data_IF_765965811856
#
_entry.id   IF_765965811856
#
_cell.length_a   1.000
_cell.length_b   1.000
_cell.length_c   1.000
_cell.angle_alpha   90.00
_cell.angle_beta   90.00
_cell.angle_gamma   90.00
#
_symmetry.space_group_name_H-M   'P 1'
#
loop_
_entity.id
_entity.type
_entity.pdbx_description
1 polymer ?
#
# COMPACT_ATOMS: atom_id res chain seq x y z
N UNK A 1 -1.43 8.88 -25.94
CA UNK A 1 -0.84 10.85 -25.39
C UNK A 1 -2.26 10.16 -24.22
N UNK A 2 -2.09 10.19 -23.24
CA UNK A 2 -3.21 10.17 -21.62
C UNK A 2 -2.76 11.13 -20.87
N UNK A 3 -3.49 12.30 -21.10
CA UNK A 3 -3.26 13.91 -20.22
C UNK A 3 -3.83 13.34 -19.00
N UNK A 4 -3.41 13.92 -17.79
CA UNK A 4 -4.20 14.29 -16.33
C UNK A 4 -3.84 13.49 -15.44
N UNK A 5 -2.73 13.58 -14.92
CA UNK A 5 -2.70 13.01 -13.06
C UNK A 5 -3.25 14.80 -12.61
N UNK A 6 -4.24 15.16 -12.05
CA UNK A 6 -4.67 15.81 -11.49
C UNK A 6 -3.81 15.81 -9.88
N UNK A 7 -3.26 17.07 -9.43
CA UNK A 7 -1.69 17.64 -8.87
C UNK A 7 -2.20 17.04 -7.40
N UNK A 8 -3.47 16.36 -7.15
CA UNK A 8 -4.01 16.03 -5.23
C UNK A 8 -3.70 14.75 -4.75
N UNK A 9 -3.23 13.97 -5.27
CA UNK A 9 -3.09 12.14 -4.88
C UNK A 9 -1.87 11.05 -5.19
N UNK A 10 -1.10 11.61 -4.65
CA UNK A 10 0.32 10.75 -4.38
C UNK A 10 1.48 10.58 -5.69
N UNK A 11 2.48 9.83 -5.29
CA UNK A 11 3.01 9.10 -6.63
C UNK A 11 3.03 7.76 -6.41
N UNK A 12 2.56 7.05 -7.67
CA UNK A 12 2.71 5.92 -7.71
C UNK A 12 3.71 5.41 -9.02
N UNK A 13 4.75 4.91 -8.45
CA UNK A 13 5.98 4.58 -8.85
C UNK A 13 5.22 3.69 -10.50
N UNK A 14 5.45 4.27 -11.40
CA UNK A 14 4.70 3.79 -12.79
C UNK A 14 5.08 3.06 -13.74
N UNK A 15 6.51 2.59 -13.61
CA UNK A 15 7.34 2.12 -14.34
C UNK A 15 7.29 0.68 -13.78
N UNK A 16 7.02 -0.16 -14.80
CA UNK A 16 6.90 -1.74 -14.53
C UNK A 16 6.09 -2.37 -13.43
N UNK A 17 5.05 -1.79 -13.09
CA UNK A 17 3.83 -2.22 -11.86
C UNK A 17 2.97 -3.25 -12.87
N UNK A 18 2.72 -4.36 -12.43
CA UNK A 18 1.74 -5.03 -13.17
C UNK A 18 0.35 -4.49 -13.13
N UNK A 19 -0.57 -5.32 -14.08
CA UNK A 19 -1.94 -4.54 -14.12
C UNK A 19 -2.94 -4.83 -12.80
N UNK A 20 -2.61 -5.94 -12.69
CA UNK A 20 -3.47 -5.89 -11.14
C UNK A 20 -3.00 -5.28 -9.88
N UNK A 21 -1.93 -5.63 -9.84
CA UNK A 21 -1.41 -4.75 -8.88
C UNK A 21 -1.49 -3.11 -8.91
N UNK A 22 -1.83 -2.47 -9.91
CA UNK A 22 -2.00 -1.28 -10.03
C UNK A 22 -3.83 -0.83 -10.09
N UNK A 23 -4.39 -1.93 -10.06
CA UNK A 23 -5.96 -1.78 -9.87
C UNK A 23 -6.15 -1.90 -8.49
N UNK A 24 -5.53 -2.87 -7.62
CA UNK A 24 -5.10 -2.85 -6.41
C UNK A 24 -5.00 -1.73 -5.34
N UNK A 25 -4.15 -1.33 -5.96
CA UNK A 25 -3.86 0.20 -5.43
C UNK A 25 -4.55 1.22 -5.64
N UNK A 26 -5.10 1.53 -6.94
CA UNK A 26 -5.79 2.36 -6.55
C UNK A 26 -7.13 2.22 -5.86
N UNK A 27 -7.74 0.91 -5.77
CA UNK A 27 -8.76 0.54 -5.39
C UNK A 27 -8.88 1.16 -3.99
N UNK A 28 -7.33 0.51 -3.01
CA UNK A 28 -6.70 0.82 -1.66
C UNK A 28 -7.28 2.46 -1.76
N UNK A 29 -7.03 3.05 -2.72
CA UNK A 29 -6.52 4.55 -2.55
C UNK A 29 -7.99 5.57 -2.54
N UNK A 30 -8.98 4.78 -3.62
CA UNK A 30 -10.09 5.28 -3.37
C UNK A 30 -10.72 5.09 -2.04
N UNK A 31 -10.88 3.49 -1.42
CA UNK A 31 -11.62 3.60 -0.11
C UNK A 31 -10.84 3.52 0.98
N UNK A 32 -9.50 3.65 0.82
CA UNK A 32 -8.80 3.72 2.76
C UNK A 32 -8.25 5.31 2.51
N UNK A 33 -7.82 5.87 1.47
CA UNK A 33 -7.59 6.96 1.77
C UNK A 33 -6.16 7.15 2.65
N UNK A 34 -5.10 5.88 1.78
CA UNK A 34 -4.27 5.62 3.56
C UNK A 34 -3.12 7.18 2.83
N UNK A 35 -2.14 6.70 3.89
CA UNK A 35 -1.37 7.86 3.93
C UNK A 35 0.33 6.68 2.95
N UNK A 36 0.41 5.62 3.43
CA UNK A 36 1.58 4.78 2.49
C UNK A 36 0.75 3.65 2.51
N UNK A 37 1.79 3.52 1.00
CA UNK A 37 0.69 1.77 0.83
C UNK A 37 2.14 1.33 0.38
N UNK A 38 2.80 0.16 1.64
CA UNK A 38 4.41 -0.90 0.88
C UNK A 38 3.59 -2.56 0.33
N UNK A 39 4.43 -2.70 -0.76
CA UNK A 39 4.14 -4.46 -1.53
C UNK A 39 5.46 -4.76 -0.43
N UNK A 40 5.28 -6.13 0.09
CA UNK A 40 6.16 -6.54 0.48
C UNK A 40 6.27 -8.14 0.54
N UNK A 41 7.14 -9.29 1.50
CA UNK A 41 6.29 -10.21 1.03
C UNK A 41 7.10 -11.12 -0.18
N UNK A 42 6.77 -11.72 -1.03
CA UNK A 42 7.51 -12.67 -1.78
C UNK A 42 7.59 -11.86 -3.02
N UNK A 43 6.68 -11.47 -3.40
CA UNK A 43 6.57 -9.86 -5.01
C UNK A 43 8.32 -9.08 -4.00
N UNK A 44 8.62 -9.37 -3.39
CA UNK A 44 9.86 -8.49 -3.49
C UNK A 44 11.26 -9.14 -3.42
N UNK A 45 11.06 -10.30 -3.25
CA UNK A 45 12.08 -11.29 -3.32
C UNK A 45 13.10 -11.20 -4.81
N UNK A 46 12.27 -10.76 -5.55
CA UNK A 46 12.84 -10.97 -7.39
C UNK A 46 12.82 -12.27 -8.04
N UNK A 47 12.30 -13.32 -7.60
CA UNK A 47 11.37 -14.49 -8.12
C UNK A 47 9.96 -14.26 -8.19
N UNK A 48 9.94 -13.34 -9.40
CA UNK A 48 8.93 -13.12 -10.33
C UNK A 48 7.87 -14.85 -10.80
N UNK A 49 7.54 -15.28 -9.65
CA UNK A 49 6.45 -16.23 -9.86
C UNK A 49 5.49 -15.73 -10.45
N UNK A 50 4.47 -15.77 -11.35
CA UNK A 50 3.24 -15.52 -12.30
C UNK A 50 2.47 -15.38 -11.30
N UNK A 51 2.40 -16.14 -10.29
CA UNK A 51 0.98 -16.43 -9.73
C UNK A 51 1.23 -16.44 -8.09
N UNK A 52 2.46 -15.33 -7.61
CA UNK A 52 2.69 -14.75 -6.46
C UNK A 52 1.39 -14.23 -5.84
N UNK A 53 0.42 -14.28 -4.65
CA UNK A 53 -0.14 -13.64 -4.21
C UNK A 53 0.49 -11.77 -4.08
N UNK A 54 -0.31 -10.82 -4.40
CA UNK A 54 0.22 -9.43 -3.53
C UNK A 54 0.09 -8.89 -2.04
N UNK A 55 0.68 -9.13 -1.59
CA UNK A 55 0.97 -8.84 0.19
C UNK A 55 1.14 -7.08 -0.01
N UNK A 56 0.05 -6.21 0.93
CA UNK A 56 0.06 -4.78 0.94
C UNK A 56 -0.19 -4.43 2.43
N UNK A 57 0.73 -3.52 2.72
CA UNK A 57 0.56 -3.03 4.19
C UNK A 57 -0.37 -1.99 3.43
N UNK A 58 -0.92 -0.95 4.10
CA UNK A 58 -2.00 -0.12 3.97
C UNK A 58 -1.77 0.92 5.55
N UNK A 59 -0.89 1.70 5.02
CA UNK A 59 -0.65 2.34 6.25
C UNK A 59 -2.05 3.92 6.54
N UNK A 60 -2.55 4.26 7.57
CA UNK A 60 -3.29 5.01 7.56
C UNK A 60 -2.97 5.77 8.93
N UNK A 61 -2.68 7.51 9.00
CA UNK A 61 -2.73 7.50 10.41
C UNK A 61 -4.15 7.86 11.20
N UNK A 62 -4.47 7.98 12.19
CA UNK A 62 -5.81 7.75 12.98
C UNK A 62 -6.43 6.49 13.02
N UNK A 63 -6.10 5.49 12.46
CA UNK A 63 -6.79 4.55 11.88
C UNK A 63 -7.34 3.65 13.24
N UNK A 64 -8.94 4.03 13.41
CA UNK A 64 -9.56 3.61 14.44
C UNK A 64 -9.89 2.10 14.68
N UNK A 65 -10.08 1.78 13.22
CA UNK A 65 -10.68 0.16 13.12
C UNK A 65 -9.76 -0.78 11.81
N UNK A 66 -9.09 -0.95 11.83
CA UNK A 66 -8.58 -1.92 10.94
C UNK A 66 -9.12 -2.87 10.21
N UNK A 67 -10.00 -3.58 11.05
CA UNK A 67 -11.04 -4.74 10.51
C UNK A 67 -11.60 -4.02 9.64
N UNK A 68 -12.43 -3.16 9.76
CA UNK A 68 -13.56 -2.97 9.07
C UNK A 68 -12.97 -1.90 8.04
N UNK A 69 -11.52 -1.71 7.86
CA UNK A 69 -10.72 -0.56 6.47
C UNK A 69 -10.19 -2.00 5.91
N UNK A 70 -10.46 -3.07 6.53
CA UNK A 70 -9.52 -4.12 5.10
C UNK A 70 -10.70 -4.79 4.55
N UNK A 71 -12.08 -4.98 5.61
CA UNK A 71 -13.27 -5.47 4.77
C UNK A 71 -13.91 -4.92 3.88
N UNK A 72 -13.88 -3.80 4.19
CA UNK A 72 -14.12 -2.63 3.33
C UNK A 72 -13.74 -2.66 2.03
N UNK A 73 -12.11 -2.70 1.82
CA UNK A 73 -10.70 -2.62 0.69
C UNK A 73 -11.44 -3.75 -0.17
N UNK A 74 -11.76 -5.20 0.55
CA UNK A 74 -12.28 -6.39 -0.20
C UNK A 74 -13.42 -6.05 -0.74
N UNK A 75 -14.24 -5.64 -0.37
CA UNK A 75 -15.64 -5.90 -0.46
C UNK A 75 -15.47 -4.80 -2.21
N UNK A 76 -14.54 -3.81 -2.11
CA UNK A 76 -14.66 -2.88 -3.38
C UNK A 76 -13.90 -3.53 -4.15
N UNK A 77 -12.75 -4.81 -4.22
CA UNK A 77 -11.71 -5.41 -4.79
C UNK A 77 -12.82 -6.31 -6.27
N UNK A 78 -12.98 -5.79 -7.03
CA UNK A 78 -13.75 -6.63 -7.86
C UNK A 78 -12.50 -6.29 -9.48
N UNK A 79 -12.40 -7.62 -10.06
CA UNK A 79 -11.94 -7.67 -11.33
C UNK A 79 -10.14 -7.44 -11.50
N UNK A 80 -9.74 -7.73 -10.22
CA UNK A 80 -8.08 -7.06 -10.01
C UNK A 80 -7.26 -8.36 -10.62
N UNK A 81 -7.87 -9.08 -11.10
CA UNK A 81 -6.77 -10.09 -11.58
C UNK A 81 -5.41 -10.99 -11.12
N UNK A 82 -5.52 -10.91 -10.13
CA UNK A 82 -4.48 -11.25 -8.93
C UNK A 82 -5.01 -11.54 -7.47
N UNK A 83 -4.27 -12.51 -6.80
CA UNK A 83 -4.95 -12.92 -4.92
C UNK A 83 -3.79 -11.47 -4.51
N UNK A 84 -4.72 -10.51 -3.66
CA UNK A 84 -4.46 -9.55 -3.05
C UNK A 84 -4.45 -9.65 -1.44
N UNK A 85 -3.51 -9.56 -0.89
CA UNK A 85 -3.40 -9.84 0.69
C UNK A 85 -3.06 -8.14 1.24
N UNK A 86 -4.38 -7.79 2.28
CA UNK A 86 -4.42 -6.78 2.35
C UNK A 86 -4.14 -6.87 3.92
N UNK A 87 -3.36 -6.01 4.46
CA UNK A 87 -2.96 -5.73 6.17
C UNK A 87 -3.02 -4.36 6.41
N UNK A 88 -3.51 -3.70 7.05
CA UNK A 88 -3.83 -1.92 7.66
C UNK A 88 -3.61 -1.94 8.97
N UNK A 89 -2.77 -0.69 9.36
CA UNK A 89 -2.38 -0.52 10.66
C UNK A 89 -1.89 0.90 10.86
N UNK A 90 -2.49 1.45 12.13
CA UNK A 90 -2.26 2.99 12.32
C UNK A 90 -0.79 3.26 11.84
N UNK A 91 -0.60 4.22 11.41
CA UNK A 91 0.84 4.78 11.50
C UNK A 91 1.88 4.94 12.19
N UNK A 92 1.13 5.73 13.43
CA UNK A 92 2.28 5.66 14.95
C UNK A 92 2.47 4.06 15.47
N UNK A 93 0.87 3.23 14.88
CA UNK A 93 1.64 1.64 15.26
C UNK A 93 2.63 1.66 14.54
N UNK A 94 2.45 1.88 13.76
CA UNK A 94 3.47 0.84 12.28
C UNK A 94 4.66 1.40 12.57
N UNK A 95 5.46 2.83 13.42
CA UNK A 95 6.61 3.55 13.71
C UNK A 95 7.42 2.24 15.03
N UNK A 96 6.16 2.06 16.00
CA UNK A 96 6.61 1.52 16.98
C UNK A 96 6.78 -0.66 16.64
N UNK A 97 6.23 -0.75 15.82
CA UNK A 97 6.30 -2.54 15.76
C UNK A 97 7.42 -2.50 14.73
N UNK A 98 7.96 -1.90 13.81
CA UNK A 98 8.69 -2.13 12.64
C UNK A 98 9.78 -2.58 12.92
N UNK A 99 10.33 -2.39 13.83
CA UNK A 99 11.86 -3.12 14.34
C UNK A 99 11.54 -4.39 15.32
N UNK A 100 10.35 -4.66 15.48
CA UNK A 100 10.51 -6.07 15.72
C UNK A 100 10.94 -7.53 14.72
N UNK A 101 11.75 -8.08 15.18
CA UNK A 101 11.81 -9.11 14.18
C UNK A 101 10.84 -10.34 14.39
N UNK A 102 9.63 -10.26 15.26
CA UNK A 102 8.99 -11.42 15.34
C UNK A 102 7.59 -11.24 14.60
N UNK A 103 7.43 -9.60 13.99
CA UNK A 103 6.19 -9.50 13.76
C UNK A 103 6.54 -8.92 12.04
N UNK A 104 5.47 -9.23 11.07
CA UNK A 104 5.74 -8.68 9.88
C UNK A 104 5.74 -7.31 9.47
N UNK A 105 5.68 -6.37 10.03
CA UNK A 105 5.64 -5.24 10.18
C UNK A 105 7.19 -5.14 9.83
N UNK A 106 8.35 -5.78 10.36
CA UNK A 106 9.43 -5.62 10.03
C UNK A 106 10.05 -5.89 8.87
N UNK A 107 9.58 -7.31 8.20
CA UNK A 107 9.92 -7.43 6.79
C UNK A 107 9.02 -6.50 5.77
N UNK A 108 7.84 -5.80 6.23
CA UNK A 108 7.43 -4.79 4.97
C UNK A 108 8.67 -3.60 5.54
N UNK A 109 8.84 -3.04 6.22
CA UNK A 109 10.18 -2.02 6.86
C UNK A 109 11.10 -2.39 6.23
N UNK A 110 11.95 -3.93 5.73
CA UNK A 110 13.33 -3.65 5.45
C UNK A 110 13.15 -3.90 4.31
N UNK A 111 12.47 -4.95 3.66
CA UNK A 111 12.58 -5.58 2.36
C UNK A 111 11.30 -5.14 1.24
N UNK A 112 10.46 -4.28 2.21
CA UNK A 112 9.27 -3.49 1.24
C UNK A 112 9.34 -3.03 0.46
N UNK A 113 8.63 -2.82 -0.17
CA UNK A 113 8.55 -0.73 -1.74
C UNK A 113 7.49 -0.61 -1.04
N UNK A 114 7.79 0.77 -1.15
CA UNK A 114 6.65 2.12 -1.17
C UNK A 114 6.20 2.21 -2.84
N UNK A 115 4.92 1.79 -2.89
CA UNK A 115 4.20 1.93 -3.90
C UNK A 115 3.14 3.00 -3.88
N UNK A 116 2.95 3.75 -2.95
CA UNK A 116 2.19 4.76 -2.80
C UNK A 116 2.33 5.42 -1.67
N UNK A 117 2.91 6.92 -1.29
CA UNK A 117 2.66 7.81 -0.39
C UNK A 117 2.08 8.90 -0.64
N UNK A 118 1.03 9.32 0.09
CA UNK A 118 0.41 10.71 -0.03
C UNK A 118 1.91 11.77 0.20
N UNK A 119 1.37 12.64 -0.46
CA UNK A 119 2.47 14.06 -0.66
C UNK A 119 2.12 14.96 0.90
N UNK A 120 2.83 14.72 1.27
CA UNK A 120 2.49 16.08 2.68
C UNK A 120 3.14 17.10 1.94
N UNK A 121 2.25 18.29 1.74
CA UNK A 121 2.77 19.74 1.60
C UNK A 121 3.87 20.05 3.14
N UNK A 122 5.12 20.04 3.00
CA UNK A 122 5.81 20.37 4.06
C UNK A 122 5.52 21.88 4.20
N UNK A 123 4.54 22.23 5.22
CA UNK A 123 4.55 23.85 5.77
C UNK A 123 5.89 24.18 5.79
N UNK A 124 6.22 24.87 5.21
CA UNK A 124 7.43 25.68 4.86
C UNK A 124 7.78 26.51 6.14
N UNK A 125 8.64 26.43 7.03
CA UNK A 125 8.77 27.17 8.12
C UNK A 125 9.71 28.35 7.39
N UNK A 126 8.52 29.57 7.58
CA UNK A 126 9.60 30.78 7.71
C UNK A 126 8.34 31.74 8.39
#
# INVERSE_FOLDING_TARGET
>A
MIKGLDKTEGMVCSEGIPSPLANAVRTIVQVARPDKIILFGSYTAGTNNAGSDYDLLVLKKNLKNQRKLVQNIYLHFRNIGAPVDVLALDLDRFAELKDDPYLIYYEADKNGKVIYEKYHESKGMA
#
